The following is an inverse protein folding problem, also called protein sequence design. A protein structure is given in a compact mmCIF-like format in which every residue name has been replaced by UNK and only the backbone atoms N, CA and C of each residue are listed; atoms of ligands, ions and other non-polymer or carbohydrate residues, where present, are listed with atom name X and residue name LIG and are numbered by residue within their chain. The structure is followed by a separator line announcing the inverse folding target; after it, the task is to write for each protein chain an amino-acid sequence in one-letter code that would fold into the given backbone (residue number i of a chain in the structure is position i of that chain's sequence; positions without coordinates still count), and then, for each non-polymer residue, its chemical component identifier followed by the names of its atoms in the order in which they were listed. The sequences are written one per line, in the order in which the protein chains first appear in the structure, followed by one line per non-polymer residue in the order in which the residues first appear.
data_IF_975686606631
#
_entry.id   IF_975686606631
#
_cell.length_a   1.000
_cell.length_b   1.000
_cell.length_c   1.000
_cell.angle_alpha   90.00
_cell.angle_beta   90.00
_cell.angle_gamma   90.00
#
_symmetry.space_group_name_H-M   'P 1'
#
loop_
_entity.id
_entity.type
_entity.pdbx_description
1 polymer ?
#
# COMPACT_ATOMS: atom_id res chain seq x y z
N UNK A 1 3.18 -10.38 -2.63
CA UNK A 1 1.90 -10.11 -2.51
C UNK A 1 2.08 -10.51 -0.40
N UNK A 2 2.58 -9.94 0.20
CA UNK A 2 2.41 -11.03 1.70
C UNK A 2 0.71 -11.46 1.78
N UNK A 3 0.46 -11.83 2.92
CA UNK A 3 -0.76 -12.36 3.70
C UNK A 3 -1.59 -11.68 3.74
N UNK A 4 -0.83 -10.65 4.18
CA UNK A 4 -1.92 -9.50 4.43
C UNK A 4 -2.56 -8.63 3.27
N UNK A 5 -1.79 -9.15 2.16
CA UNK A 5 -2.42 -8.45 0.79
C UNK A 5 -1.80 -6.82 0.90
N UNK A 6 -0.34 -7.05 1.30
CA UNK A 6 0.12 -5.89 1.38
C UNK A 6 1.56 -6.24 0.65
N UNK A 7 1.91 -5.15 -0.26
CA UNK A 7 3.29 -5.10 -1.11
C UNK A 7 4.36 -4.12 -0.27
N UNK A 8 5.49 -4.69 -0.28
CA UNK A 8 6.26 -4.63 1.06
C UNK A 8 7.65 -4.32 0.26
N UNK A 9 8.56 -3.87 0.91
CA UNK A 9 10.11 -3.14 0.75
C UNK A 9 10.96 -2.61 1.68
N UNK A 10 12.03 -3.11 2.23
CA UNK A 10 12.48 -3.19 3.41
C UNK A 10 11.85 -3.61 4.59
N UNK A 11 10.60 -3.77 5.13
CA UNK A 11 9.94 -3.98 6.16
C UNK A 11 8.79 -3.28 6.02
N UNK A 12 8.64 -2.02 5.15
CA UNK A 12 7.46 -1.08 4.93
C UNK A 12 7.24 -1.08 3.98
N UNK A 13 5.76 -0.62 4.02
CA UNK A 13 4.60 -0.90 2.77
C UNK A 13 4.59 0.15 1.65
N UNK A 14 4.02 -0.62 0.43
CA UNK A 14 3.50 0.77 -0.69
C UNK A 14 2.41 1.20 -0.13
N UNK A 15 2.25 2.59 0.13
CA UNK A 15 0.91 3.22 0.61
C UNK A 15 0.63 3.93 -0.16
N UNK A 16 -0.70 4.42 -0.42
CA UNK A 16 -1.81 5.68 -1.21
C UNK A 16 -1.51 6.68 -0.06
N UNK A 17 -1.00 7.49 -0.63
CA UNK A 17 -1.16 8.91 0.51
C UNK A 17 -1.89 9.49 0.79
N UNK A 18 -1.84 9.68 2.31
CA UNK A 18 -2.75 9.99 3.05
C UNK A 18 -3.96 9.14 3.09
N UNK A 19 -3.95 7.88 2.67
CA UNK A 19 -5.58 7.17 2.78
C UNK A 19 -6.21 7.58 1.17
N UNK A 20 -5.89 8.30 0.65
CA UNK A 20 -6.68 8.88 -0.68
C UNK A 20 -6.68 7.55 -1.67
N UNK A 21 -7.54 7.83 -2.36
CA UNK A 21 -8.21 6.95 -3.77
C UNK A 21 -8.78 7.49 -4.84
N UNK A 22 -8.12 9.06 -5.15
CA UNK A 22 -8.54 9.19 -6.02
C UNK A 22 -7.71 9.57 -7.29
N UNK A 23 -7.96 9.53 -8.33
CA UNK A 23 -6.62 9.34 -9.35
C UNK A 23 -5.93 10.50 -9.20
N UNK A 24 -4.27 10.53 -9.63
CA UNK A 24 -3.04 10.81 -8.84
C UNK A 24 -2.64 10.63 -8.12
N UNK A 25 -3.23 10.03 -7.21
CA UNK A 25 -2.70 10.07 -5.46
C UNK A 25 -1.48 9.71 -5.30
N UNK A 26 -0.68 10.39 -5.17
CA UNK A 26 1.14 9.70 -5.07
C UNK A 26 0.92 8.37 -3.92
N UNK A 27 2.22 7.31 -4.52
CA UNK A 27 2.30 6.08 -3.63
C UNK A 27 3.36 6.63 -2.69
N UNK A 28 3.65 6.29 -1.93
CA UNK A 28 4.74 6.60 -0.82
C UNK A 28 4.73 5.09 0.09
N UNK A 29 6.54 4.94 0.86
CA UNK A 29 6.76 3.79 1.77
C UNK A 29 6.39 4.21 2.73
N UNK A 30 5.71 3.61 3.58
CA UNK A 30 5.07 4.15 4.54
C UNK A 30 5.26 2.50 5.61
N UNK A 31 5.43 3.41 6.70
CA UNK A 31 5.06 2.08 8.18
C UNK A 31 3.91 1.37 7.82
N UNK A 32 4.08 0.20 7.91
CA UNK A 32 2.83 -1.13 7.86
C UNK A 32 1.45 -0.83 9.14
N UNK A 33 0.46 -0.38 8.57
CA UNK A 33 0.02 -0.26 9.86
C UNK A 33 -1.61 -1.09 9.45
N UNK A 34 -1.89 -1.78 7.97
CA UNK A 34 -3.08 -2.83 7.69
C UNK A 34 -4.27 -1.40 7.49
N UNK A 35 -4.03 -0.75 6.89
CA UNK A 35 -4.95 0.63 6.48
C UNK A 35 -5.24 -0.45 4.91
N UNK A 36 -6.71 0.34 4.51
CA UNK A 36 -6.89 -0.20 3.35
C UNK A 36 -5.99 0.26 2.13
N UNK A 37 -5.50 1.64 2.42
CA UNK A 37 -4.28 2.20 1.33
C UNK A 37 -3.30 1.63 1.56
N UNK A 38 -3.05 0.53 2.06
CA UNK A 38 -1.69 -0.07 1.69
C UNK A 38 -2.34 -1.85 0.84
N UNK A 39 -3.45 -1.96 0.77
CA UNK A 39 -3.61 -3.47 0.40
C UNK A 39 -4.09 -2.73 -0.69
N UNK A 40 -3.79 -4.69 -1.80
CA UNK A 40 -3.23 -4.23 -3.56
C UNK A 40 -3.51 -5.45 -4.08
N UNK A 41 -4.71 -5.75 -4.88
CA UNK A 41 -4.58 -6.39 -5.94
C UNK A 41 -4.03 -6.71 -7.22
N UNK A 42 -3.08 -7.66 -7.08
CA UNK A 42 -1.88 -7.78 -8.31
C UNK A 42 -2.81 -7.82 -9.41
N UNK A 43 -2.73 -8.23 -10.87
CA UNK A 43 -3.06 -8.47 -11.86
C UNK A 43 -1.70 -9.93 -11.86
N UNK A 44 -1.56 -11.07 -12.20
CA UNK A 44 -1.25 -11.94 -12.17
C UNK A 44 -0.56 -11.79 -13.61
#
# INVERSE_FOLDING_TARGET
MQSDSSLRVLGSCLDATGGNSADGTPLEIWDCDNGANQQWNLPG
#
